data_IF_440919625638
#
_entry.id   IF_440919625638
#
_cell.length_a   1.000
_cell.length_b   1.000
_cell.length_c   1.000
_cell.angle_alpha   90.00
_cell.angle_beta   90.00
_cell.angle_gamma   90.00
#
_symmetry.space_group_name_H-M   'P 1'
#
loop_
_entity.id
_entity.type
_entity.pdbx_description
1 polymer ?
#
# COMPACT_ATOMS: atom_id res chain seq x y z
N UNK A 1 1.54 41.37 -3.01
CA UNK A 1 2.50 40.61 -3.09
C UNK A 1 3.04 39.90 -3.01
N UNK A 2 2.81 38.66 -2.76
CA UNK A 2 3.50 37.55 -2.33
C UNK A 2 4.52 36.79 -3.71
N UNK A 3 6.04 36.90 -2.58
CA UNK A 3 7.04 36.99 -3.10
C UNK A 3 7.18 35.82 -3.90
N UNK A 4 8.12 35.73 -5.14
CA UNK A 4 7.95 33.95 -6.00
C UNK A 4 8.32 33.16 -5.19
N UNK A 5 9.63 33.11 -3.92
CA UNK A 5 10.03 32.09 -3.14
C UNK A 5 8.87 32.00 -2.20
N UNK A 6 7.89 32.54 -1.56
CA UNK A 6 6.69 32.12 -1.21
C UNK A 6 5.92 30.80 -1.66
N UNK A 7 5.69 31.59 -2.86
CA UNK A 7 4.97 30.87 -3.94
C UNK A 7 5.74 29.45 -4.45
N UNK A 8 7.15 29.65 -4.58
CA UNK A 8 7.91 28.06 -4.70
C UNK A 8 7.96 27.26 -3.59
N UNK A 9 8.22 27.74 -2.22
CA UNK A 9 8.44 27.20 -0.92
C UNK A 9 6.70 26.77 -0.81
N UNK A 10 5.91 27.24 -0.98
CA UNK A 10 4.43 26.53 -0.73
C UNK A 10 3.90 25.30 -1.65
N UNK A 11 4.65 25.81 -3.20
CA UNK A 11 4.30 24.28 -4.11
C UNK A 11 5.29 23.54 -3.98
N UNK A 12 6.58 23.86 -3.01
CA UNK A 12 7.57 22.28 -2.82
C UNK A 12 6.94 21.49 -1.70
N UNK A 13 5.53 22.18 -1.40
CA UNK A 13 4.76 21.51 0.28
C UNK A 13 4.25 20.31 -0.40
N UNK A 14 3.50 20.50 -1.34
CA UNK A 14 2.71 19.50 -2.21
C UNK A 14 3.02 18.24 -2.70
N UNK A 15 4.75 18.48 -2.74
CA UNK A 15 5.32 17.14 -3.44
C UNK A 15 5.61 15.90 -2.81
N UNK A 16 5.13 16.16 -1.57
CA UNK A 16 5.46 14.92 -0.86
C UNK A 16 3.86 14.26 -0.49
N UNK A 17 3.00 14.49 -0.76
CA UNK A 17 1.64 13.67 -0.31
C UNK A 17 1.18 12.22 -1.11
N UNK A 18 1.47 12.03 -1.94
CA UNK A 18 0.61 10.70 -2.94
C UNK A 18 1.64 9.74 -3.42
N UNK A 19 1.46 8.88 -2.79
CA UNK A 19 2.01 7.23 -3.78
C UNK A 19 0.75 6.46 -3.66
N UNK A 20 -0.07 5.87 -4.31
CA UNK A 20 -1.03 4.77 -4.77
C UNK A 20 0.38 3.87 -4.19
N UNK A 21 0.08 3.03 -2.73
CA UNK A 21 0.72 2.31 -2.44
C UNK A 21 0.27 0.89 -2.94
N UNK A 22 1.03 0.01 -3.95
CA UNK A 22 0.92 -1.25 -4.70
C UNK A 22 0.51 -2.27 -3.41
N UNK A 23 -0.68 -2.72 -3.43
CA UNK A 23 -0.86 -3.81 -2.79
C UNK A 23 -1.05 -4.39 -3.36
N UNK A 24 -0.13 -5.43 -4.19
CA UNK A 24 0.04 -6.86 -4.67
C UNK A 24 -0.37 -7.49 -2.93
N UNK A 25 -1.76 -8.23 -2.74
CA UNK A 25 -2.07 -8.90 -1.44
C UNK A 25 -1.33 -9.37 -0.41
N UNK A 26 -0.14 -8.49 0.59
CA UNK A 26 0.50 -8.64 1.25
C UNK A 26 0.18 -7.48 2.57
N UNK A 27 -0.69 -8.52 3.10
CA UNK A 27 -0.67 -7.46 4.43
C UNK A 27 0.60 -6.84 4.82
N UNK A 28 1.44 -6.96 4.80
CA UNK A 28 2.99 -6.18 4.80
C UNK A 28 3.65 -4.70 4.19
N UNK A 29 2.86 -4.37 3.63
CA UNK A 29 2.64 -2.94 2.81
C UNK A 29 3.05 -1.97 4.38
N UNK A 30 4.13 -1.27 4.15
CA UNK A 30 4.79 -0.17 5.15
C UNK A 30 4.17 0.83 4.15
N UNK A 31 3.23 1.86 4.92
CA UNK A 31 3.05 2.86 3.92
C UNK A 31 2.66 4.37 5.11
N UNK A 32 4.18 4.69 4.74
CA UNK A 32 3.87 6.29 6.05
C UNK A 32 3.34 7.01 5.02
N UNK A 33 3.06 8.01 5.16
CA UNK A 33 2.01 9.39 4.77
C UNK A 33 0.77 8.90 4.64
N UNK A 34 0.25 8.03 4.65
CA UNK A 34 -1.11 7.45 4.00
C UNK A 34 -2.23 8.45 4.62
N UNK A 35 -2.31 8.76 6.07
CA UNK A 35 -3.07 10.11 6.45
C UNK A 35 -2.32 11.28 6.25
N UNK A 36 -1.89 11.62 5.61
CA UNK A 36 -1.19 13.22 4.75
C UNK A 36 -2.20 14.08 4.84
N UNK A 37 -2.39 15.44 5.58
CA UNK A 37 -2.81 16.64 4.80
C UNK A 37 -2.96 16.84 3.31
N UNK A 38 -4.10 16.85 3.13
CA UNK A 38 -3.85 17.24 1.73
C UNK A 38 -4.99 18.35 1.42
N UNK A 39 -4.43 18.89 0.24
CA UNK A 39 -5.54 20.57 0.41
C UNK A 39 -7.14 19.63 -0.84
N UNK A 40 -8.33 20.32 -0.83
CA UNK A 40 -9.41 19.45 -1.70
C UNK A 40 -8.94 19.91 -3.19
N UNK A 41 -9.55 18.99 -4.02
CA UNK A 41 -9.58 19.58 -5.81
C UNK A 41 -8.28 19.18 -6.47
N UNK A 42 -7.36 18.14 -5.68
CA UNK A 42 -6.18 18.13 -6.32
C UNK A 42 -6.12 16.45 -6.67
N UNK A 43 -5.95 16.26 -7.86
CA UNK A 43 -5.99 15.13 -8.99
C UNK A 43 -4.22 14.74 -9.11
N UNK A 44 -4.13 13.58 -8.70
CA UNK A 44 -2.54 12.69 -9.17
C UNK A 44 -2.90 11.50 -9.64
N UNK A 45 -1.48 11.73 -10.77
CA UNK A 45 -1.54 10.52 -11.65
C UNK A 45 -0.09 10.20 -11.20
N UNK A 46 -0.34 8.68 -10.65
CA UNK A 46 1.40 7.78 -9.95
C UNK A 46 1.59 6.89 -11.32
N UNK A 47 2.70 6.42 -11.26
CA UNK A 47 3.46 5.03 -12.34
C UNK A 47 4.86 4.61 -10.85
N UNK A 48 4.45 3.16 -10.46
CA UNK A 48 5.33 3.15 -9.97
C UNK A 48 5.92 1.70 -10.55
N UNK A 49 6.50 1.10 -9.85
CA UNK A 49 7.41 -0.44 -10.50
C UNK A 49 7.91 -0.65 -8.99
N UNK A 50 7.94 -2.10 -8.46
CA UNK A 50 8.58 -2.81 -7.50
C UNK A 50 9.13 -4.32 -8.13
N UNK A 51 10.39 -4.50 -7.43
CA UNK A 51 10.82 -5.63 -7.42
C UNK A 51 10.86 -6.42 -6.29
N UNK A 52 10.44 -7.24 -6.24
CA UNK A 52 9.97 -8.02 -4.88
C UNK A 52 10.97 -10.01 -5.18
N UNK A 53 12.01 -10.25 -4.24
CA UNK A 53 12.32 -11.60 -4.78
C UNK A 53 12.60 -12.25 -2.67
N UNK A 54 12.48 -13.17 -2.55
CA UNK A 54 12.60 -13.86 -1.26
C UNK A 54 11.57 -15.56 -1.15
N UNK A 55 11.41 -15.79 -0.01
CA UNK A 55 10.82 -16.73 0.10
C UNK A 55 9.78 -16.85 0.62
N UNK A 56 9.03 -18.35 -0.14
CA UNK A 56 7.41 -17.91 0.52
C UNK A 56 7.76 -19.31 1.27
N UNK A 57 7.17 -18.99 2.66
CA UNK A 57 6.99 -20.01 3.59
C UNK A 57 5.61 -20.67 3.57
N UNK A 58 5.44 -21.87 3.59
CA UNK A 58 4.07 -22.42 3.73
C UNK A 58 4.19 -23.39 4.47
N UNK A 59 2.56 -23.75 5.04
CA UNK A 59 2.51 -24.77 5.62
C UNK A 59 3.30 -26.07 5.29
N UNK A 60 4.08 -27.32 6.08
CA UNK A 60 4.49 -28.32 5.77
C UNK A 60 3.43 -29.49 5.48
N UNK A 61 2.16 -28.93 5.46
CA UNK A 61 1.34 -30.36 5.53
C UNK A 61 1.30 -29.88 3.69
N UNK A 62 1.14 -29.02 2.61
CA UNK A 62 1.35 -28.72 1.57
C UNK A 62 2.43 -29.48 0.81
N UNK A 63 2.41 -29.92 0.23
CA UNK A 63 3.73 -30.57 -0.81
C UNK A 63 4.71 -29.80 -1.42
N UNK A 64 5.09 -28.80 -1.09
CA UNK A 64 5.61 -27.50 -1.57
C UNK A 64 6.79 -27.30 -0.65
N UNK A 65 8.20 -27.19 -1.16
CA UNK A 65 8.82 -27.15 -0.34
C UNK A 65 10.14 -25.93 -1.00
N UNK A 66 10.95 -25.68 0.14
CA UNK A 66 11.68 -24.63 -0.81
C UNK A 66 11.25 -22.98 -1.90
N UNK A 67 10.72 -23.00 -1.60
CA UNK A 67 9.37 -21.75 -2.75
C UNK A 67 10.23 -20.67 -2.23
N UNK A 68 10.92 -20.18 -3.87
CA UNK A 68 11.12 -18.96 -4.14
C UNK A 68 10.73 -18.14 -5.11
N UNK A 69 10.06 -16.69 -5.00
CA UNK A 69 9.67 -16.44 -5.81
C UNK A 69 10.69 -14.74 -6.17
N UNK A 70 10.69 -14.56 -7.54
CA UNK A 70 10.64 -13.36 -7.77
C UNK A 70 9.38 -12.38 -8.54
N UNK A 71 9.21 -10.90 -8.48
CA UNK A 71 8.13 -10.28 -8.90
C UNK A 71 8.53 -9.34 -9.33
N UNK A 72 8.16 -8.78 -10.25
CA UNK A 72 7.80 -7.37 -11.13
C UNK A 72 7.08 -6.78 -10.93
N UNK A 73 6.15 -5.58 -10.41
CA UNK A 73 5.09 -5.23 -11.01
C UNK A 73 5.25 -3.66 -11.01
N UNK A 74 4.47 -3.11 -11.86
CA UNK A 74 3.96 -1.93 -12.27
C UNK A 74 2.85 -1.67 -12.20
N UNK A 75 2.64 -0.54 -11.40
CA UNK A 75 1.45 0.06 -11.34
C UNK A 75 0.73 1.23 -11.86
N UNK A 76 0.07 1.68 -12.39
CA UNK A 76 -0.67 2.84 -12.87
C UNK A 76 -1.80 3.08 -11.23
N UNK A 77 -1.72 4.48 -10.89
CA UNK A 77 -2.34 5.05 -9.79
C UNK A 77 -3.13 6.58 -10.21
N UNK A 78 -4.18 6.15 -9.60
CA UNK A 78 -4.80 7.70 -10.17
C UNK A 78 -5.45 8.09 -8.54
N UNK A 79 -5.38 9.43 -8.13
CA UNK A 79 -6.16 9.83 -6.95
C UNK A 79 -6.88 11.45 -7.20
N UNK A 80 -7.59 11.08 -6.18
CA UNK A 80 -8.69 12.67 -5.92
C UNK A 80 -8.91 12.99 -4.72
N UNK A 81 -8.60 14.38 -4.51
CA UNK A 81 -8.96 14.82 -2.96
C UNK A 81 -10.41 15.92 -3.35
N UNK A 82 -10.92 15.51 -1.73
CA UNK A 82 -12.49 16.19 -2.32
C UNK A 82 -12.80 16.95 -0.88
N UNK A 83 -14.44 17.02 -0.52
CA UNK A 83 -14.52 17.60 0.37
C UNK A 83 -16.05 16.05 0.85
N UNK A 84 -15.90 15.77 1.59
CA UNK A 84 -16.59 14.80 2.25
C UNK A 84 -17.55 14.95 3.94
N UNK A 85 -18.52 15.23 4.01
CA UNK A 85 -19.46 15.72 5.00
C UNK A 85 -18.60 16.84 5.80
N UNK A 86 -17.88 17.77 5.30
CA UNK A 86 -17.06 18.71 5.79
C UNK A 86 -15.39 18.57 6.21
N UNK A 87 -15.22 17.08 5.72
CA UNK A 87 -13.48 16.68 6.07
C UNK A 87 -13.19 16.75 4.89
N UNK A 88 -11.64 16.72 4.73
CA UNK A 88 -11.26 16.35 3.99
C UNK A 88 -10.93 15.17 3.49
N UNK A 89 -11.36 14.64 2.66
CA UNK A 89 -11.30 12.96 2.03
C UNK A 89 -10.48 12.48 0.70
N UNK A 90 -9.99 11.55 0.61
CA UNK A 90 -9.16 11.14 -0.86
C UNK A 90 -9.75 9.95 -1.59
N UNK A 91 -10.05 9.82 -2.80
CA UNK A 91 -10.16 8.27 -2.97
C UNK A 91 -9.30 8.12 -4.37
N UNK A 92 -8.70 6.86 -3.75
CA UNK A 92 -7.37 6.66 -4.53
C UNK A 92 -8.03 5.08 -5.47
N UNK A 93 -7.22 5.07 -6.97
CA UNK A 93 -7.40 3.77 -7.84
C UNK A 93 -5.86 3.73 -8.05
N UNK A 94 -5.88 2.48 -8.26
CA UNK A 94 -4.60 1.52 -8.29
C UNK A 94 -4.40 0.07 -9.20
N UNK A 95 -3.90 -0.09 -10.06
CA UNK A 95 -4.23 -0.88 -11.34
C UNK A 95 -2.58 -1.84 -11.08
N UNK A 96 -2.15 -2.71 -10.84
CA UNK A 96 -1.32 -3.29 -10.64
C UNK A 96 -1.30 -4.43 -11.83
N UNK A 97 0.08 -4.40 -12.30
CA UNK A 97 0.18 -5.30 -13.41
C UNK A 97 1.70 -5.80 -13.68
N UNK A 98 1.71 -7.28 -13.58
CA UNK A 98 2.99 -8.23 -12.96
C UNK A 98 3.05 -9.30 -13.58
N UNK A 99 4.60 -9.90 -13.24
CA UNK A 99 5.34 -10.99 -13.75
C UNK A 99 5.98 -11.40 -12.84
N UNK A 100 5.62 -12.51 -12.12
CA UNK A 100 6.27 -13.61 -11.28
C UNK A 100 6.35 -14.59 -11.85
N UNK A 101 7.82 -15.47 -11.27
CA UNK A 101 8.24 -16.53 -11.24
C UNK A 101 8.48 -17.12 -9.90
N UNK A 102 7.73 -18.74 -9.60
CA UNK A 102 7.89 -19.41 -8.47
C UNK A 102 8.73 -20.54 -8.75
N UNK A 103 9.50 -20.69 -7.94
CA UNK A 103 10.47 -22.16 -8.10
C UNK A 103 10.61 -22.52 -6.41
N UNK A 104 10.86 -23.73 -6.47
CA UNK A 104 10.27 -24.88 -5.77
C UNK A 104 10.44 -26.41 -5.59
N UNK A 105 9.87 -27.28 -4.83
CA UNK A 105 10.07 -28.62 -4.75
C UNK A 105 8.47 -28.91 -4.90
N UNK A 106 7.86 -29.38 -5.45
CA UNK A 106 6.74 -30.34 -5.67
C UNK A 106 6.74 -31.77 -5.30
N UNK A 107 6.21 -32.58 -4.24
CA UNK A 107 6.92 -33.41 -3.84
C UNK A 107 8.38 -34.13 -4.15
N UNK A 108 9.15 -33.22 -4.05
CA UNK A 108 10.68 -33.41 -3.83
C UNK A 108 11.01 -33.56 -5.61
N UNK A 109 10.01 -32.93 -6.22
CA UNK A 109 10.55 -32.70 -7.92
C UNK A 109 10.61 -30.82 -7.76
N UNK A 110 12.14 -30.81 -8.26
CA UNK A 110 11.72 -29.30 -8.78
C UNK A 110 10.75 -29.03 -9.93
N UNK A 111 10.01 -27.66 -9.29
CA UNK A 111 9.66 -27.16 -10.01
C UNK A 111 9.20 -25.62 -10.15
N UNK A 112 8.56 -25.21 -11.76
CA UNK A 112 8.48 -23.60 -11.69
C UNK A 112 7.26 -23.20 -12.29
N UNK A 113 6.79 -22.07 -11.68
CA UNK A 113 5.85 -21.30 -12.34
C UNK A 113 5.82 -20.01 -13.03
N UNK A 114 5.90 -19.37 -14.13
CA UNK A 114 5.86 -17.85 -14.60
C UNK A 114 4.18 -17.61 -14.77
N UNK A 115 3.63 -16.32 -14.13
CA UNK A 115 2.59 -15.80 -14.67
C UNK A 115 2.70 -14.03 -14.71
N UNK A 116 1.92 -13.89 -15.89
CA UNK A 116 2.09 -12.39 -16.18
C UNK A 116 0.79 -12.06 -16.52
N UNK A 117 0.27 -10.77 -16.44
CA UNK A 117 -1.00 -10.24 -15.97
C UNK A 117 -1.20 -8.76 -15.30
N UNK A 118 -2.83 -8.56 -15.47
CA UNK A 118 -2.91 -7.72 -14.22
C UNK A 118 -3.90 -8.40 -12.98
N UNK A 119 -2.95 -7.59 -11.99
CA UNK A 119 -3.36 -8.19 -10.46
C UNK A 119 -4.74 -7.63 -10.11
N UNK A 120 -5.48 -7.73 -9.38
CA UNK A 120 -6.41 -7.11 -8.87
C UNK A 120 -6.34 -5.51 -8.42
N UNK A 121 -7.56 -4.85 -9.06
CA UNK A 121 -7.20 -3.08 -8.48
C UNK A 121 -7.81 -2.95 -7.19
N UNK A 122 -7.51 -1.77 -7.03
CA UNK A 122 -7.00 -1.49 -5.40
C UNK A 122 -8.37 -0.01 -5.24
N UNK A 123 -9.59 -0.27 -5.00
CA UNK A 123 -9.79 1.52 -4.54
C UNK A 123 -10.18 1.73 -2.85
N UNK A 124 -9.65 2.72 -2.65
CA UNK A 124 -9.64 3.18 -1.61
C UNK A 124 -10.02 4.60 -1.27
N UNK A 125 -10.63 5.07 0.02
CA UNK A 125 -11.36 5.78 0.25
C UNK A 125 -10.43 6.72 1.66
N UNK A 126 -10.18 7.63 1.61
CA UNK A 126 -9.62 7.32 3.27
C UNK A 126 -10.29 9.38 3.52
N UNK A 127 -10.38 9.41 4.65
CA UNK A 127 -11.35 10.77 5.32
C UNK A 127 -10.36 11.16 6.60
N UNK A 128 -9.91 12.38 6.75
CA UNK A 128 -9.20 12.69 7.66
C UNK A 128 -10.75 13.20 8.87
N UNK A 129 -10.75 12.64 10.36
CA UNK A 129 -11.56 12.54 11.10
C UNK A 129 -11.06 13.98 12.05
N UNK A 130 -10.32 14.14 12.17
CA UNK A 130 -9.46 15.21 12.77
C UNK A 130 -7.72 15.47 12.48
N UNK A 131 -7.84 17.05 12.34
CA UNK A 131 -6.95 17.83 11.46
C UNK A 131 -7.80 18.03 10.35
N UNK A 132 -6.88 18.66 9.77
CA UNK A 132 -7.08 18.21 7.88
C UNK A 132 -8.21 18.55 7.38
N UNK A 133 -8.63 20.19 7.48
CA UNK A 133 -9.62 20.95 7.06
C UNK A 133 -9.78 20.81 5.69
N UNK A 134 -11.12 20.57 4.87
CA UNK A 134 -10.95 21.10 3.46
C UNK A 134 -10.70 22.21 2.84
N UNK A 135 -9.15 22.68 2.75
CA UNK A 135 -8.78 23.50 2.30
C UNK A 135 -8.67 23.81 0.67
N UNK A 136 -8.83 25.21 0.21
CA UNK A 136 -8.35 24.96 -1.25
C UNK A 136 -6.61 25.20 -1.28
N UNK A 137 -5.73 24.83 -1.89
CA UNK A 137 -4.67 24.85 -2.39
C UNK A 137 -4.23 25.99 -1.52
N UNK A 138 -4.21 27.68 -2.19
CA UNK A 138 -4.10 28.51 -1.43
C UNK A 138 -4.21 28.58 0.15
N UNK A 139 -5.18 28.62 1.04
CA UNK A 139 -5.62 28.23 1.77
C UNK A 139 -4.61 26.95 2.59
N UNK A 140 -4.20 25.77 2.05
CA UNK A 140 -3.63 25.04 2.34
C UNK A 140 -2.31 25.26 2.50
N UNK A 141 -1.64 26.25 2.06
CA UNK A 141 -0.19 26.88 2.21
C UNK A 141 0.34 26.95 3.79
N UNK A 142 -0.88 27.83 3.72
CA UNK A 142 -0.65 28.70 5.39
C UNK A 142 -0.69 27.50 6.55
N UNK A 143 -1.77 26.38 6.16
CA UNK A 143 -2.26 25.20 7.23
C UNK A 143 -1.00 24.62 7.70
N UNK A 144 -0.80 24.53 9.32
CA UNK A 144 0.02 23.95 10.48
C UNK A 144 -0.73 23.31 11.30
N UNK A 145 -1.11 21.44 11.11
CA UNK A 145 -1.71 21.03 11.55
C UNK A 145 -0.18 20.12 12.29
N UNK A 146 -0.83 19.85 13.93
CA UNK A 146 0.37 19.23 14.36
C UNK A 146 -0.34 17.45 14.34
N UNK A 147 -1.66 17.62 14.57
CA UNK A 147 -1.91 16.10 15.03
C UNK A 147 -3.15 15.76 13.92
N UNK A 148 -3.13 14.52 13.28
CA UNK A 148 -4.12 13.95 12.32
C UNK A 148 -4.87 12.88 12.82
N UNK A 149 -5.88 12.69 12.89
CA UNK A 149 -6.31 11.11 12.85
C UNK A 149 -7.46 10.67 11.94
N UNK A 150 -7.57 9.69 11.07
CA UNK A 150 -8.08 9.36 9.99
C UNK A 150 -8.15 7.97 9.72
N UNK A 151 -9.63 7.59 8.74
CA UNK A 151 -9.87 6.24 8.36
C UNK A 151 -9.00 5.92 6.70
N UNK A 152 -9.37 5.24 6.98
CA UNK A 152 -9.15 4.59 5.67
C UNK A 152 -10.00 3.11 4.96
N UNK A 153 -10.40 3.14 3.78
CA UNK A 153 -10.73 1.99 3.62
C UNK A 153 -10.56 1.67 2.23
N UNK A 154 -9.54 0.70 2.38
CA UNK A 154 -9.06 -0.29 0.98
C UNK A 154 -9.93 -1.22 0.68
N UNK A 155 -10.21 -1.94 -0.84
CA UNK A 155 -10.68 -2.37 -1.45
C UNK A 155 -10.53 -3.26 -2.18
N UNK A 156 -9.82 -4.08 -2.44
CA UNK A 156 -9.31 -5.02 -3.63
C UNK A 156 -10.66 -5.58 -4.47
N UNK A 157 -10.73 -5.52 -5.46
CA UNK A 157 -12.05 -5.63 -6.83
C UNK A 157 -11.24 -7.25 -7.30
N UNK A 158 -11.95 -8.37 -7.33
CA UNK A 158 -11.51 -9.91 -7.94
C UNK A 158 -11.58 -9.27 -9.38
N UNK A 159 -10.54 -8.79 -10.05
CA UNK A 159 -10.48 -8.06 -11.91
C UNK A 159 -9.24 -8.96 -12.23
N UNK A 160 -8.20 -9.04 -11.33
CA UNK A 160 -7.06 -9.93 -11.61
C UNK A 160 -7.43 -11.14 -12.02
N UNK A 161 -6.00 -11.55 -13.08
CA UNK A 161 -6.36 -12.49 -13.98
C UNK A 161 -6.04 -14.00 -12.95
N UNK A 162 -6.84 -14.50 -12.98
CA UNK A 162 -7.03 -15.85 -12.50
C UNK A 162 -7.61 -16.92 -13.19
N UNK A 163 -7.13 -18.40 -12.70
CA UNK A 163 -6.95 -19.24 -13.41
C UNK A 163 -7.14 -20.46 -11.92
N UNK A 164 -8.20 -21.05 -11.94
CA UNK A 164 -8.85 -22.18 -11.43
C UNK A 164 -8.04 -23.18 -11.36
N UNK A 165 -7.63 -23.86 -12.10
CA UNK A 165 -6.55 -24.74 -12.45
C UNK A 165 -4.81 -24.55 -11.98
N UNK A 166 -4.32 -23.28 -11.43
CA UNK A 166 -3.43 -22.85 -10.82
C UNK A 166 -3.36 -22.58 -9.73
N UNK A 167 -2.42 -23.55 -8.79
CA UNK A 167 -2.28 -22.59 -7.54
C UNK A 167 -1.62 -21.33 -7.36
N UNK A 168 -0.72 -20.62 -8.16
CA UNK A 168 -0.33 -19.19 -8.07
C UNK A 168 -1.21 -18.24 -9.41
N UNK A 169 -1.72 -17.45 -8.76
CA UNK A 169 -2.24 -16.64 -9.58
C UNK A 169 -1.68 -15.35 -9.12
N UNK A 170 -2.02 -14.22 -10.11
CA UNK A 170 -1.87 -12.72 -9.81
C UNK A 170 -3.15 -11.97 -9.31
N UNK A 171 -4.56 -12.22 -9.84
CA UNK A 171 -5.69 -12.06 -8.90
C UNK A 171 -6.14 -13.02 -7.65
N UNK A 172 -6.56 -13.03 -7.11
CA UNK A 172 -6.90 -13.66 -5.79
C UNK A 172 -8.49 -13.80 -5.65
N UNK A 173 -9.34 -13.70 -6.56
CA UNK A 173 -10.89 -14.21 -7.19
C UNK A 173 -11.55 -14.05 -5.68
N UNK A 174 -11.20 -12.97 -5.07
CA UNK A 174 -12.19 -13.18 -3.70
C UNK A 174 -12.09 -11.28 -3.35
N UNK A 175 -13.42 -10.87 -2.85
CA UNK A 175 -13.07 -9.35 -2.13
C UNK A 175 -11.97 -9.29 -0.85
N UNK A 176 -11.11 -8.44 -0.80
CA UNK A 176 -10.35 -7.91 0.63
C UNK A 176 -10.71 -6.73 0.86
N UNK A 177 -11.21 -6.15 2.26
CA UNK A 177 -11.56 -5.34 3.11
C UNK A 177 -10.51 -4.74 3.92
N UNK A 178 -10.03 -3.81 3.31
CA UNK A 178 -8.55 -3.22 4.42
C UNK A 178 -9.23 -1.95 5.26
N UNK A 179 -10.13 -2.13 5.91
CA UNK A 179 -9.97 -0.86 7.57
C UNK A 179 -8.67 -0.64 7.66
N UNK A 180 -8.26 0.49 7.79
CA UNK A 180 -7.14 1.25 8.51
C UNK A 180 -7.81 2.56 9.15
N UNK A 181 -7.54 2.67 10.69
CA UNK A 181 -7.25 3.43 11.65
C UNK A 181 -5.77 4.21 12.28
N UNK A 182 -5.46 5.54 12.03
CA UNK A 182 -4.64 6.16 12.79
C UNK A 182 -4.53 7.38 12.61
N UNK A 183 -2.95 7.77 12.41
CA UNK A 183 -3.19 9.32 12.39
C UNK A 183 -1.39 9.70 12.54
N UNK A 184 -0.92 10.75 12.51
CA UNK A 184 -0.12 11.40 12.61
C UNK A 184 0.27 12.65 13.75
N UNK A 185 1.80 12.45 14.49
CA UNK A 185 2.22 14.13 15.27
C UNK A 185 2.70 14.49 14.17
N UNK A 186 2.74 15.68 14.38
CA UNK A 186 4.00 16.63 13.84
C UNK A 186 5.05 17.41 14.94
N UNK A 187 5.68 17.21 15.39
CA UNK A 187 6.68 18.18 15.62
C UNK A 187 7.80 18.67 15.28
N UNK A 188 8.03 20.02 14.82
CA UNK A 188 9.17 20.54 13.85
C UNK A 188 9.50 19.42 12.81
N UNK A 189 10.50 19.16 12.22
CA UNK A 189 10.81 18.39 11.16
C UNK A 189 10.49 16.89 11.17
N UNK A 190 10.37 16.53 12.52
CA UNK A 190 9.16 15.08 12.63
C UNK A 190 8.27 15.10 12.53
N UNK A 191 7.68 13.83 11.93
CA UNK A 191 6.42 13.38 12.08
C UNK A 191 6.41 11.91 12.34
N UNK A 192 5.66 11.40 13.44
CA UNK A 192 4.96 9.85 13.86
C UNK A 192 3.65 9.63 13.49
N UNK A 193 4.04 8.28 12.70
CA UNK A 193 2.94 7.86 12.25
C UNK A 193 2.24 6.71 12.98
N UNK A 194 1.43 5.97 13.68
CA UNK A 194 0.46 4.95 13.91
C UNK A 194 -0.46 4.44 12.91
N UNK A 195 -0.32 3.17 12.34
CA UNK A 195 -1.43 2.70 11.69
C UNK A 195 -2.32 1.21 11.93
N UNK A 196 -3.10 1.18 12.42
CA UNK A 196 -4.15 0.04 12.86
C UNK A 196 -4.84 -0.52 11.29
N UNK A 197 -4.46 -1.73 11.17
CA UNK A 197 -5.25 -2.17 9.85
C UNK A 197 -5.61 -3.91 10.28
N UNK A 198 -6.65 -3.99 9.28
CA UNK A 198 -7.39 -5.24 9.41
C UNK A 198 -7.58 -5.58 8.09
N UNK A 199 -7.73 -6.97 7.74
CA UNK A 199 -7.89 -7.50 6.22
C UNK A 199 -9.43 -8.51 6.86
N UNK A 200 -10.24 -8.44 5.72
CA UNK A 200 -11.12 -8.89 5.82
C UNK A 200 -11.22 -9.65 4.22
N UNK A 201 -11.76 -10.86 4.17
CA UNK A 201 -11.43 -11.67 2.96
C UNK A 201 -13.20 -12.34 2.58
N UNK A 202 -13.42 -12.55 1.82
CA UNK A 202 -14.29 -13.20 1.26
C UNK A 202 -13.93 -14.67 0.87
N UNK A 203 -14.67 -15.16 0.33
CA UNK A 203 -14.48 -16.97 0.15
C UNK A 203 -13.89 -16.96 -1.09
N UNK A 204 -12.91 -17.84 -1.31
CA UNK A 204 -12.65 -17.85 -2.99
C UNK A 204 -13.28 -19.37 -3.59
N UNK A 205 -14.84 -19.46 -3.90
CA UNK A 205 -15.00 -20.78 -4.04
C UNK A 205 -14.33 -21.77 -5.55
N UNK A 206 -13.31 -21.15 -6.05
CA UNK A 206 -13.22 -21.42 -7.24
C UNK A 206 -11.32 -21.70 -7.23
N UNK A 207 -10.97 -21.93 -6.00
CA UNK A 207 -9.74 -22.34 -5.86
C UNK A 207 -9.09 -23.74 -5.91
N UNK A 208 -8.30 -23.39 -6.68
CA UNK A 208 -7.29 -24.53 -7.06
C UNK A 208 -7.65 -26.02 -7.48
N UNK A 209 -8.23 -26.09 -8.42
CA UNK A 209 -9.14 -27.65 -9.02
C UNK A 209 -11.25 -27.63 -8.07
N UNK A 210 -11.28 -26.91 -8.05
CA UNK A 210 -12.37 -26.25 -7.51
C UNK A 210 -12.80 -26.55 -6.59
N UNK A 211 -11.40 -26.15 -5.00
CA UNK A 211 -11.46 -25.91 -4.02
C UNK A 211 -12.00 -25.12 -3.19
N UNK A 212 -12.61 -24.70 -2.45
CA UNK A 212 -12.78 -23.52 -1.87
C UNK A 212 -11.74 -23.17 -0.25
N UNK A 213 -11.46 -21.97 -0.60
CA UNK A 213 -10.56 -21.07 0.34
C UNK A 213 -11.18 -19.66 0.84
N UNK A 214 -11.24 -19.64 2.22
CA UNK A 214 -11.71 -19.17 3.23
C UNK A 214 -10.58 -18.73 4.16
N UNK A 215 -10.29 -17.47 4.66
CA UNK A 215 -9.50 -16.64 5.49
C UNK A 215 -9.80 -15.99 6.50
N UNK A 216 -9.20 -16.50 7.91
CA UNK A 216 -9.91 -15.15 9.17
C UNK A 216 -9.24 -13.89 8.89
N UNK A 217 -9.61 -13.26 9.58
CA UNK A 217 -9.01 -12.30 9.45
C UNK A 217 -7.67 -11.48 9.51
N UNK A 218 -6.94 -10.61 9.27
CA UNK A 218 -5.66 -10.24 9.59
C UNK A 218 -5.13 -9.42 10.11
N UNK A 219 -4.68 -8.94 11.13
CA UNK A 219 -4.34 -7.76 12.02
C UNK A 219 -2.87 -7.30 11.30
N UNK A 220 -2.74 -6.02 11.41
CA UNK A 220 -1.56 -5.10 11.80
C UNK A 220 -1.24 -3.93 12.33
N UNK A 221 -0.41 -4.08 12.75
CA UNK A 221 0.21 -2.11 13.66
C UNK A 221 0.87 -1.74 12.62
N UNK A 222 1.42 -0.43 12.42
CA UNK A 222 2.47 -0.15 11.80
C UNK A 222 2.62 1.34 12.45
N UNK A 223 4.22 1.40 12.49
CA UNK A 223 4.76 3.04 13.11
C UNK A 223 5.75 3.11 11.58
N UNK A 224 5.66 4.65 11.66
CA UNK A 224 6.61 5.57 10.97
C UNK A 224 7.26 6.77 11.27
N UNK A 225 8.56 6.71 11.35
CA UNK A 225 9.06 7.90 11.71
C UNK A 225 9.44 8.86 10.57
N UNK A 226 9.48 10.11 10.23
CA UNK A 226 9.64 10.39 9.11
C UNK A 226 10.30 12.08 9.57
N UNK A 227 11.09 12.24 9.03
CA UNK A 227 12.08 13.49 9.02
C UNK A 227 11.86 14.22 7.45
N UNK A 228 11.62 15.33 7.72
CA UNK A 228 11.29 16.26 6.61
C UNK A 228 12.33 17.29 6.93
N UNK A 229 13.33 16.87 6.06
CA UNK A 229 14.17 17.73 5.40
C UNK A 229 14.06 19.50 4.72
N UNK A 230 13.34 19.17 4.22
CA UNK A 230 12.27 20.48 3.05
C UNK A 230 11.11 19.96 2.78
N UNK A 231 10.21 20.97 2.18
CA UNK A 231 9.34 20.88 1.33
C UNK A 231 9.53 19.81 0.58
N UNK A 232 8.65 18.81 0.85
CA UNK A 232 8.78 17.64 -0.74
C UNK A 232 9.81 16.90 -0.56
N UNK A 233 10.85 17.19 0.09
CA UNK A 233 11.99 16.13 0.73
C UNK A 233 12.22 15.43 1.91
N UNK A 234 11.98 14.52 2.09
CA UNK A 234 11.67 13.60 3.08
C UNK A 234 11.74 12.18 3.11
N UNK A 235 12.40 11.80 4.19
CA UNK A 235 13.03 9.66 4.72
C UNK A 235 11.88 9.38 5.64
N UNK A 236 11.63 8.48 5.43
CA UNK A 236 11.09 7.16 6.46
C UNK A 236 11.55 6.26 6.80
N UNK A 237 11.74 5.91 8.19
CA UNK A 237 11.84 4.46 8.42
C UNK A 237 10.42 4.05 9.31
N UNK A 238 10.27 2.69 8.65
CA UNK A 238 9.10 1.99 8.74
C UNK A 238 9.20 0.72 9.66
N UNK A 239 8.21 0.59 10.41
CA UNK A 239 8.37 -1.08 11.51
C UNK A 239 6.75 -1.71 11.37
N UNK A 240 6.46 -2.84 10.89
CA UNK A 240 5.11 -3.19 11.27
C UNK A 240 4.97 -4.71 11.78
N UNK A 241 4.03 -5.10 12.35
CA UNK A 241 3.84 -6.43 12.85
C UNK A 241 2.64 -6.61 12.22
N UNK A 242 2.73 -8.00 11.82
CA UNK A 242 1.27 -8.35 11.54
C UNK A 242 0.68 -9.80 12.75
N UNK A 243 -1.06 -9.94 12.59
CA UNK A 243 -1.08 -11.49 13.06
C UNK A 243 -2.59 -11.86 12.76
N UNK A 244 -2.94 -13.45 12.76
CA UNK A 244 -3.93 -13.40 12.01
C UNK A 244 -3.79 -14.32 10.46
N UNK A 245 -4.53 -14.34 9.69
CA UNK A 245 -5.00 -14.79 8.69
C UNK A 245 -4.99 -16.09 7.86
N UNK A 246 -5.28 -16.96 9.20
CA UNK A 246 -5.26 -18.78 9.21
C UNK A 246 -6.08 -18.87 7.46
N UNK A 247 -5.50 -19.94 6.71
CA UNK A 247 -6.10 -20.23 5.79
C UNK A 247 -6.97 -21.34 5.75
N UNK A 248 -8.28 -22.06 5.62
CA UNK A 248 -9.15 -22.70 5.65
C UNK A 248 -9.25 -23.38 3.96
N UNK A 249 -9.13 -24.15 3.54
CA UNK A 249 -9.27 -24.83 2.52
C UNK A 249 -10.49 -26.46 2.81
N UNK A 250 -11.54 -26.13 1.89
CA UNK A 250 -12.26 -27.22 2.39
C UNK A 250 -12.69 -27.55 3.46
N UNK A 251 -13.22 -26.15 4.52
CA UNK A 251 -13.43 -26.33 5.90
C UNK A 251 -12.21 -27.07 6.79
N UNK A 252 -11.25 -27.01 6.00
CA UNK A 252 -10.13 -27.65 6.93
C UNK A 252 -9.05 -26.71 7.43
N UNK A 253 -8.76 -25.93 8.94
CA UNK A 253 -7.68 -25.56 9.01
C UNK A 253 -6.15 -25.56 8.47
N UNK A 254 -5.55 -24.71 7.96
CA UNK A 254 -3.97 -24.96 7.78
C UNK A 254 -3.28 -24.74 8.69
N UNK A 255 -3.66 -24.22 9.93
CA UNK A 255 -2.34 -23.82 11.08
C UNK A 255 -1.38 -22.80 10.61
N UNK A 256 -1.24 -22.04 9.48
CA UNK A 256 -0.57 -21.15 8.58
C UNK A 256 -0.80 -19.81 9.40
N UNK A 257 -1.12 -19.50 10.65
CA UNK A 257 -1.57 -18.12 10.99
C UNK A 257 -0.01 -17.37 11.16
N UNK A 258 -0.27 -16.51 10.12
CA UNK A 258 0.61 -15.38 10.04
C UNK A 258 1.23 -15.02 11.47
N UNK A 259 2.22 -14.38 11.52
CA UNK A 259 2.73 -13.94 12.74
C UNK A 259 4.13 -13.02 12.49
N UNK A 260 4.30 -11.89 11.49
CA UNK A 260 5.62 -11.54 10.67
C UNK A 260 5.44 -9.70 11.00
N UNK A 261 7.21 -9.67 11.32
CA UNK A 261 7.41 -8.20 11.44
C UNK A 261 8.02 -8.39 10.20
N UNK A 262 8.20 -6.99 10.06
CA UNK A 262 8.68 -6.09 8.47
C UNK A 262 9.16 -5.05 9.16
N UNK A 263 10.15 -4.50 8.53
CA UNK A 263 10.97 -2.82 8.23
C UNK A 263 11.32 -2.30 7.08
N UNK A 264 11.05 -1.29 6.80
CA UNK A 264 11.79 -0.72 5.34
C UNK A 264 11.86 1.05 5.82
N UNK A 265 12.49 1.49 4.77
CA UNK A 265 12.78 2.79 4.29
C UNK A 265 11.90 3.28 3.06
N UNK A 266 11.82 4.70 2.97
CA UNK A 266 10.85 5.44 2.05
C UNK A 266 11.76 7.01 2.19
N UNK A 267 11.97 7.16 0.58
CA UNK A 267 12.78 8.72 0.66
C UNK A 267 12.28 9.26 -0.76
N UNK A 268 11.28 10.52 -0.46
CA UNK A 268 11.00 10.70 -1.31
C UNK A 268 11.83 12.42 -1.94
N UNK A 269 11.36 12.47 -3.16
CA UNK A 269 12.33 13.56 -3.38
C UNK A 269 11.46 14.54 -4.43
N UNK A 270 11.12 15.89 -4.40
CA UNK A 270 10.89 16.39 -5.32
C UNK A 270 11.01 17.03 -6.51
N UNK A 271 10.69 16.27 -7.50
CA UNK A 271 11.34 16.96 -9.24
C UNK A 271 10.76 18.04 -9.59
N UNK A 272 9.32 18.36 -9.58
CA UNK A 272 8.85 20.35 -9.05
C UNK A 272 7.95 19.92 -8.30
N UNK A 273 7.23 21.11 -8.32
CA UNK A 273 6.07 21.42 -7.59
C UNK A 273 5.00 20.69 -7.23
N UNK A 274 4.86 19.98 -8.19
CA UNK A 274 4.45 18.46 -8.46
C UNK A 274 4.02 17.85 -8.58
N UNK A 275 5.11 17.63 -8.80
CA UNK A 275 5.42 15.98 -8.98
C UNK A 275 6.55 15.44 -8.66
N UNK A 276 7.29 14.66 -8.31
CA UNK A 276 8.19 13.84 -7.47
C UNK A 276 8.59 12.52 -7.56
N UNK A 277 9.62 11.61 -6.96
CA UNK A 277 10.11 10.35 -6.86
C UNK A 277 9.55 10.10 -5.83
N UNK A 278 9.20 8.69 -5.61
CA UNK A 278 9.83 8.05 -3.83
C UNK A 278 10.32 6.79 -4.42
N UNK A 279 11.32 6.63 -3.25
CA UNK A 279 12.07 5.53 -3.36
C UNK A 279 11.75 4.49 -2.27
N UNK A 280 11.53 3.21 -2.74
CA UNK A 280 11.03 2.35 -1.36
C UNK A 280 12.26 1.21 -1.24
N UNK A 281 12.23 0.72 0.04
CA UNK A 281 12.92 -0.37 0.52
C UNK A 281 12.00 -1.41 1.81
N UNK A 282 11.85 -2.50 1.82
CA UNK A 282 11.29 -3.14 2.51
C UNK A 282 11.95 -4.35 2.41
N UNK A 283 11.78 -5.18 3.60
CA UNK A 283 11.91 -6.68 4.08
C UNK A 283 11.32 -7.22 5.47
N UNK A 284 11.83 -8.57 5.59
CA UNK A 284 11.30 -9.56 6.51
C UNK A 284 11.85 -9.41 7.31
N UNK A 285 12.14 -9.22 8.43
CA UNK A 285 12.69 -9.54 10.05
C UNK A 285 12.43 -10.78 10.53
N UNK A 286 11.29 -11.06 10.76
CA UNK A 286 10.63 -12.87 11.37
C UNK A 286 9.35 -12.76 10.91
N UNK A 287 9.17 -13.69 9.91
CA UNK A 287 8.09 -14.04 8.88
C UNK A 287 7.86 -15.92 9.17
N UNK A 288 6.42 -16.24 9.69
CA UNK A 288 6.48 -17.34 10.50
C UNK A 288 5.46 -18.47 9.11
N UNK A 289 4.59 -17.53 8.14
CA UNK A 289 3.96 -18.21 7.14
C UNK A 289 3.56 -16.69 6.01
N UNK A 290 4.07 -17.13 4.75
CA UNK A 290 3.68 -15.97 3.84
C UNK A 290 4.96 -15.80 3.07
N UNK A 291 5.10 -14.40 2.74
CA UNK A 291 6.50 -13.92 1.75
C UNK A 291 6.90 -12.99 2.65
N UNK A 292 7.85 -13.87 2.70
CA UNK A 292 9.61 -13.53 3.25
C UNK A 292 10.45 -12.23 2.18
N UNK A 293 9.91 -11.36 1.99
CA UNK A 293 10.43 -10.93 0.35
C UNK A 293 10.79 -9.52 0.90
N UNK A 294 12.25 -8.91 -0.04
CA UNK A 294 13.19 -7.74 0.23
C UNK A 294 12.26 -7.56 -1.19
N UNK A 295 11.54 -6.30 -1.08
CA UNK A 295 11.42 -5.18 -2.07
C UNK A 295 11.93 -4.30 -2.10
N UNK A 296 12.42 -3.93 -3.45
CA UNK A 296 12.79 -2.52 -4.22
C UNK A 296 12.03 -1.39 -5.17
N UNK A 297 11.48 -0.71 -4.47
CA UNK A 297 10.31 -0.08 -5.13
C UNK A 297 10.64 1.45 -5.50
N UNK A 298 10.71 2.65 -7.21
CA UNK A 298 10.64 2.79 -7.25
C UNK A 298 9.23 3.77 -8.00
N UNK A 299 8.67 5.31 -7.54
CA UNK A 299 7.64 5.64 -8.26
C UNK A 299 7.71 6.95 -8.67
N UNK A 300 6.91 7.40 -9.53
CA UNK A 300 6.92 8.80 -10.27
C UNK A 300 5.25 9.25 -9.80
N UNK A 301 5.00 10.36 -9.68
CA UNK A 301 3.90 11.21 -9.26
C UNK A 301 3.98 12.39 -10.03
N UNK A 302 2.84 13.11 -10.81
CA UNK A 302 2.12 14.17 -11.05
C UNK A 302 0.89 14.71 -10.49
N UNK A 303 1.25 15.72 -10.20
CA UNK A 303 -0.46 16.32 -9.64
C UNK A 303 -0.64 17.71 -10.30
N UNK A 304 -2.17 17.97 -10.26
CA UNK A 304 -2.67 18.89 -10.94
C UNK A 304 -3.86 19.56 -9.93
N UNK A 305 -3.82 20.42 -9.28
CA UNK A 305 -5.16 21.50 -9.04
C UNK A 305 -6.27 21.84 -10.10
N UNK A 306 -7.45 21.37 -9.91
CA UNK A 306 -8.62 22.28 -10.80
C UNK A 306 -8.81 23.23 -10.27
N UNK A 307 -8.75 24.63 -10.86
CA UNK A 307 -9.15 26.19 -10.96
C UNK A 307 -10.44 25.66 -10.51
N UNK A 308 -10.94 25.90 -8.66
CA UNK A 308 -12.53 26.12 -8.63
C UNK A 308 -13.10 26.84 -9.18
N UNK A 309 -14.67 27.01 -9.14
CA UNK A 309 -14.91 28.04 -9.76
C UNK A 309 -14.51 29.53 -9.09
N UNK A 310 -14.94 30.34 -9.88
CA UNK A 310 -14.44 31.96 -9.56
C UNK A 310 -15.55 32.26 -8.64
#
# INVERSE_FOLDING_TARGET
>A
MISMQKFLLAILILASIFFPTVQICSAQDLTPRLQSPVPAHLHTLAFGYAYSHGNYLLDSSLPLQDVKAKVNTLVLGYSTTFQLFGRAAKFDVAVPLGTGTWEGLVNGVPASATRTGFGDPVLALSVNILGNRPLLLRQFMQYRERFLLGLNLGISVPLGQYDKTKLVNLGTHRWVFKPTFGGSFKTGKWIFETFLNAWFFTTNSAYFNGNTLAQKPLFAVQFHVIYTFRPGLWAALSAGRNYGGETIVNGIHKRDIQENSRFGATLAIPVTAMSGLRLGWTNGISVRFGADFTTWAIGYWHSWARSGPK
#
